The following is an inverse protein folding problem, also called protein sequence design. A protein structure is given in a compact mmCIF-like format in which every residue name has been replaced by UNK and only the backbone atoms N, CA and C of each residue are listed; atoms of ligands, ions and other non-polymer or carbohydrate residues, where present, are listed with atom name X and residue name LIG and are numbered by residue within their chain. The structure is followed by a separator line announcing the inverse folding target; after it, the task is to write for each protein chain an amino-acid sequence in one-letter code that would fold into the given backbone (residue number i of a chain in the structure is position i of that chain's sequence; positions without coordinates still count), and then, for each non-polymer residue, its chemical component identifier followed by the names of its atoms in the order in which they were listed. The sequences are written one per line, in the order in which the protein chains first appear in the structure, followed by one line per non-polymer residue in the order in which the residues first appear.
data_IF_963593023504
#
_entry.id   IF_963593023504
#
_cell.length_a   1.000
_cell.length_b   1.000
_cell.length_c   1.000
_cell.angle_alpha   90.00
_cell.angle_beta   90.00
_cell.angle_gamma   90.00
#
_symmetry.space_group_name_H-M   'P 1'
#
loop_
_entity.id
_entity.type
_entity.pdbx_description
1 polymer ?
#
# COMPACT_ATOMS: atom_id res chain seq x y z
N UNK A 1 -33.14 -6.21 15.97
CA UNK A 1 -32.08 -5.77 16.28
C UNK A 1 -30.85 -6.39 15.69
N UNK A 2 -30.26 -6.95 14.77
CA UNK A 2 -28.89 -7.48 15.04
C UNK A 2 -27.84 -7.06 15.74
N UNK A 3 -27.28 -7.12 16.68
CA UNK A 3 -26.69 -6.95 17.05
C UNK A 3 -24.88 -7.87 16.40
N UNK A 4 -24.30 -6.39 15.50
CA UNK A 4 -22.50 -6.76 15.11
C UNK A 4 -21.77 -6.91 16.65
N UNK A 5 -21.59 -8.75 16.16
CA UNK A 5 -20.29 -9.22 17.16
C UNK A 5 -19.39 -8.14 17.00
N UNK A 6 -18.40 -7.81 17.88
CA UNK A 6 -16.67 -7.05 17.47
C UNK A 6 -16.50 -8.34 16.36
N UNK A 7 -15.74 -7.93 15.10
CA UNK A 7 -14.89 -8.75 14.64
C UNK A 7 -13.42 -8.89 15.22
N UNK A 8 -12.64 -9.70 16.07
CA UNK A 8 -12.03 -10.22 16.08
C UNK A 8 -10.79 -10.27 15.74
N UNK A 9 -9.81 -9.43 14.55
CA UNK A 9 -8.88 -9.74 13.84
C UNK A 9 -7.23 -9.36 13.82
N UNK A 10 -6.50 -10.06 13.87
CA UNK A 10 -4.67 -9.85 13.64
C UNK A 10 -4.44 -9.09 13.41
N UNK A 11 -3.63 -8.21 13.73
CA UNK A 11 -2.97 -6.76 12.72
C UNK A 11 -2.63 -7.17 10.94
N UNK A 12 -1.93 -8.83 10.98
CA UNK A 12 -1.41 -9.23 9.94
C UNK A 12 -2.44 -9.86 8.47
N UNK A 13 -3.64 -10.48 9.64
CA UNK A 13 -4.95 -10.95 8.51
C UNK A 13 -5.37 -9.40 8.29
N UNK A 14 -5.58 -8.64 9.13
CA UNK A 14 -6.18 -7.13 8.63
C UNK A 14 -5.60 -6.73 7.05
N UNK A 15 -4.03 -6.32 7.15
CA UNK A 15 -2.86 -6.39 6.00
C UNK A 15 -3.38 -7.18 4.95
N UNK A 16 -3.38 -8.44 5.49
CA UNK A 16 -3.29 -9.51 4.53
C UNK A 16 -5.14 -9.18 3.07
N UNK A 17 -6.08 -9.06 4.18
CA UNK A 17 -7.35 -8.39 3.44
C UNK A 17 -7.56 -7.23 3.05
N UNK A 18 -6.93 -6.42 3.59
CA UNK A 18 -6.89 -4.83 2.44
C UNK A 18 -5.93 -5.22 1.47
N UNK A 19 -4.93 -6.16 1.46
CA UNK A 19 -4.23 -5.97 0.28
C UNK A 19 -4.68 -6.69 -0.49
N UNK A 20 -5.88 -7.92 -0.25
CA UNK A 20 -6.42 -8.86 -1.25
C UNK A 20 -7.71 -8.24 -2.12
N UNK A 21 -8.56 -6.98 -0.99
CA UNK A 21 -9.31 -6.47 -1.50
C UNK A 21 -8.73 -5.00 -2.48
N UNK A 22 -7.41 -4.92 -2.49
CA UNK A 22 -6.77 -3.28 -3.35
C UNK A 22 -6.59 -4.42 -5.14
N UNK A 23 -6.23 -5.72 -4.58
CA UNK A 23 -5.72 -6.68 -6.01
C UNK A 23 -7.24 -6.90 -6.56
N UNK A 24 -8.22 -7.61 -5.76
CA UNK A 24 -9.19 -7.65 -6.68
C UNK A 24 -9.94 -6.61 -7.24
N UNK A 25 -9.75 -5.31 -6.27
CA UNK A 25 -10.33 -3.85 -7.13
C UNK A 25 -9.70 -3.75 -8.46
N UNK A 26 -8.36 -3.70 -8.52
CA UNK A 26 -7.39 -3.73 -9.53
C UNK A 26 -7.17 -4.52 -10.77
N UNK A 27 -7.93 -5.50 -10.40
CA UNK A 27 -8.07 -6.94 -11.64
C UNK A 27 -9.56 -6.04 -12.13
N UNK A 28 -10.53 -5.60 -11.66
CA UNK A 28 -11.87 -5.76 -11.33
C UNK A 28 -12.34 -3.94 -12.44
N UNK A 29 -10.53 -3.42 -12.77
CA UNK A 29 -11.03 -1.64 -13.30
C UNK A 29 -12.07 -1.12 -12.15
N UNK A 30 -11.87 -1.38 -10.81
CA UNK A 30 -12.69 -0.92 -9.66
C UNK A 30 -12.01 0.62 -9.28
N UNK A 31 -12.43 1.47 -8.51
CA UNK A 31 -11.85 2.98 -8.39
C UNK A 31 -10.33 2.66 -8.02
N UNK A 32 -9.72 3.70 -8.24
CA UNK A 32 -8.14 4.01 -8.17
C UNK A 32 -8.08 4.28 -6.67
N UNK A 33 -8.67 4.82 -6.22
CA UNK A 33 -8.24 5.74 -4.93
C UNK A 33 -8.42 4.53 -3.83
N UNK A 34 -9.30 3.60 -3.86
CA UNK A 34 -9.84 2.71 -3.11
C UNK A 34 -8.56 1.80 -2.95
N UNK A 35 -7.88 1.31 -4.38
CA UNK A 35 -6.80 0.22 -4.71
C UNK A 35 -5.65 1.02 -4.03
N UNK A 36 -5.56 2.36 -4.25
CA UNK A 36 -4.38 2.28 -3.49
C UNK A 36 -4.27 2.99 -1.74
N UNK A 37 -5.52 3.54 -1.40
CA UNK A 37 -5.56 3.59 -0.17
C UNK A 37 -5.37 2.10 0.48
N UNK A 38 -6.14 0.80 -0.17
CA UNK A 38 -6.01 -0.12 0.60
C UNK A 38 -5.06 -0.75 0.80
N UNK A 39 -4.07 -0.90 -0.66
CA UNK A 39 -2.89 -1.24 -0.40
C UNK A 39 -2.24 -0.55 0.09
N UNK A 40 -1.95 0.52 0.49
CA UNK A 40 -1.16 1.45 1.28
C UNK A 40 -1.50 1.04 2.71
N UNK A 41 -2.29 1.26 2.96
CA UNK A 41 -2.75 0.50 4.13
C UNK A 41 -2.84 -0.70 4.85
N UNK A 42 -2.51 -1.86 3.82
CA UNK A 42 -1.76 -3.03 3.86
C UNK A 42 -0.29 -2.74 4.28
N UNK A 43 0.33 -2.17 3.53
CA UNK A 43 1.68 -1.82 3.41
C UNK A 43 1.76 -0.81 5.03
N UNK A 44 1.58 -0.35 5.30
CA UNK A 44 1.69 0.27 6.69
C UNK A 44 1.90 -0.67 7.85
N UNK A 45 0.81 -1.51 7.50
CA UNK A 45 0.68 -2.57 8.87
C UNK A 45 1.72 -3.62 8.77
N UNK A 46 2.08 -4.04 7.72
CA UNK A 46 3.22 -4.90 7.33
C UNK A 46 4.12 -4.19 7.75
N UNK A 47 4.72 -3.15 7.48
CA UNK A 47 5.99 -2.36 7.94
C UNK A 47 6.42 -2.13 9.28
N UNK A 48 4.98 -1.40 10.12
CA UNK A 48 5.31 -1.51 11.24
C UNK A 48 5.00 -2.61 12.04
N UNK A 49 4.95 -3.73 11.57
CA UNK A 49 4.98 -4.66 12.26
C UNK A 49 6.69 -5.80 12.20
N UNK A 50 7.21 -5.33 10.82
CA UNK A 50 8.40 -5.63 10.46
C UNK A 50 9.60 -4.89 11.06
N UNK A 51 9.22 -3.48 11.50
CA UNK A 51 10.17 -2.72 12.25
C UNK A 51 9.89 -3.15 14.09
N UNK A 52 8.86 -3.67 14.35
CA UNK A 52 8.75 -4.03 15.76
C UNK A 52 9.19 -5.16 15.77
N UNK A 53 9.63 -6.21 14.60
CA UNK A 53 10.08 -7.45 14.99
C UNK A 53 11.63 -7.46 14.52
N UNK A 54 11.99 -6.90 13.77
CA UNK A 54 13.69 -6.49 13.37
C UNK A 54 13.70 -4.97 12.78
N UNK A 55 14.23 -4.38 13.57
CA UNK A 55 14.51 -2.84 13.29
C UNK A 55 15.74 -2.19 12.43
N UNK A 56 16.36 -3.45 11.88
CA UNK A 56 17.76 -3.53 11.16
C UNK A 56 17.11 -3.80 9.85
N UNK A 57 15.57 -4.97 9.67
CA UNK A 57 15.32 -5.53 8.11
C UNK A 57 14.82 -3.81 7.29
N UNK A 58 15.54 -4.15 6.20
CA UNK A 58 15.56 -2.87 5.48
C UNK A 58 15.50 -3.66 4.15
N UNK A 59 14.33 -4.53 3.81
CA UNK A 59 13.92 -5.20 2.78
C UNK A 59 12.29 -4.86 1.90
N UNK A 60 12.13 -3.69 2.94
CA UNK A 60 10.53 -3.37 2.36
C UNK A 60 10.69 -1.97 1.42
N UNK A 61 9.76 -1.48 0.58
CA UNK A 61 9.77 -0.49 -0.48
C UNK A 61 10.46 0.23 0.12
N UNK A 62 10.23 1.19 1.17
CA UNK A 62 11.06 2.51 1.21
C UNK A 62 12.02 2.32 2.30
N UNK A 63 12.20 0.93 2.73
CA UNK A 63 13.41 1.05 3.71
C UNK A 63 14.62 0.39 2.91
N UNK A 64 14.34 0.43 1.67
CA UNK A 64 15.44 -0.71 0.97
C UNK A 64 16.37 -0.63 0.73
N UNK A 65 17.08 -1.20 0.96
CA UNK A 65 18.40 -1.32 0.94
C UNK A 65 19.67 -0.90 -0.29
N UNK A 66 18.38 -0.84 -1.44
CA UNK A 66 18.95 -0.91 -2.73
C UNK A 66 18.96 1.02 -2.73
N UNK A 67 18.65 1.82 -1.84
CA UNK A 67 18.29 3.31 -1.88
C UNK A 67 19.26 3.65 -0.78
N UNK A 68 20.27 4.81 -0.88
CA UNK A 68 21.31 5.01 -0.17
C UNK A 68 20.35 6.13 0.53
N UNK A 69 20.96 6.10 1.77
CA UNK A 69 19.81 7.14 2.75
C UNK A 69 20.19 8.11 2.22
N UNK A 70 20.60 8.49 1.81
CA UNK A 70 20.63 10.47 0.96
C UNK A 70 19.72 10.41 0.07
N UNK A 71 19.42 9.65 -0.63
CA UNK A 71 18.58 9.49 -1.81
C UNK A 71 17.06 9.13 -1.12
N UNK A 72 16.72 8.99 -0.16
CA UNK A 72 15.54 8.21 0.69
C UNK A 72 14.31 9.26 0.64
N UNK A 73 14.58 10.99 0.34
CA UNK A 73 13.31 11.57 0.42
C UNK A 73 12.80 11.73 -0.78
N UNK A 74 14.14 12.20 -1.46
CA UNK A 74 13.51 11.88 -3.52
C UNK A 74 13.16 10.78 -3.63
N UNK A 75 13.69 9.31 -3.53
CA UNK A 75 12.65 8.06 -3.72
C UNK A 75 11.00 7.89 -3.07
N UNK A 76 11.00 8.02 -1.72
CA UNK A 76 9.55 8.46 -1.50
C UNK A 76 9.17 9.71 -1.97
N UNK A 77 9.48 10.65 -2.36
CA UNK A 77 8.42 11.68 -3.35
C UNK A 77 7.97 10.81 -4.65
N UNK A 78 9.05 10.23 -4.90
CA UNK A 78 8.95 9.64 -6.61
C UNK A 78 7.79 8.57 -6.20
N UNK A 79 8.08 7.60 -4.99
CA UNK A 79 7.01 6.98 -4.99
C UNK A 79 5.78 7.17 -5.26
N UNK A 80 5.86 8.30 -4.19
CA UNK A 80 4.25 8.94 -3.83
C UNK A 80 3.47 9.38 -5.04
N UNK A 81 4.23 10.12 -5.65
CA UNK A 81 3.70 10.73 -6.78
C UNK A 81 3.74 10.19 -8.33
N UNK A 82 4.11 9.39 -8.32
CA UNK A 82 4.61 8.39 -9.89
C UNK A 82 2.96 8.15 -9.75
N UNK A 83 2.92 8.32 -11.39
CA UNK A 83 1.73 8.54 -12.10
C UNK A 83 1.29 7.41 -12.00
N UNK A 84 0.11 6.71 -11.37
CA UNK A 84 0.07 5.58 -11.15
C UNK A 84 -0.83 5.31 -12.88
N UNK A 85 -1.17 4.08 -14.00
CA UNK A 85 -1.41 3.74 -14.81
C UNK A 85 -2.87 4.54 -15.41
N UNK A 86 -3.47 4.39 -14.36
CA UNK A 86 -4.53 5.29 -14.61
C UNK A 86 -4.99 6.55 -14.46
N UNK A 87 -3.56 7.57 -14.31
CA UNK A 87 -3.19 8.79 -13.99
C UNK A 87 -2.94 9.03 -16.17
N UNK A 88 -1.87 8.27 -16.74
CA UNK A 88 -1.52 8.19 -18.01
C UNK A 88 -2.92 7.93 -18.64
N UNK A 89 -3.91 6.57 -18.27
CA UNK A 89 -4.75 6.62 -19.31
C UNK A 89 -5.80 8.04 -19.52
N UNK A 90 -6.24 8.49 -18.20
CA UNK A 90 -6.80 9.63 -18.51
C UNK A 90 -6.13 10.87 -19.16
N UNK A 91 -4.95 10.98 -19.07
CA UNK A 91 -4.33 11.97 -19.69
C UNK A 91 -4.38 11.51 -21.29
N UNK A 92 -3.84 10.35 -21.83
CA UNK A 92 -4.33 9.65 -23.32
C UNK A 92 -5.82 9.96 -23.74
N UNK A 93 -6.62 9.76 -23.25
CA UNK A 93 -8.25 9.64 -23.46
C UNK A 93 -8.82 11.31 -23.43
N UNK A 94 -7.75 11.90 -23.15
CA UNK A 94 -8.12 13.83 -23.29
C UNK A 94 -7.62 14.86 -24.40
N UNK A 95 -6.69 13.41 -25.15
CA UNK A 95 -6.36 13.57 -26.64
C UNK A 95 -7.11 13.25 -27.59
#
# INVERSE_FOLDING_TARGET
MTTKLPVRIGKLDAARRQLRTAITLWFNDGDPVSVHTLAYAAYEVIHAISEKRDPTRRDLLFDSRLIKDEFRGEWNATVENTPTSLSTRIEMEMQ
#
